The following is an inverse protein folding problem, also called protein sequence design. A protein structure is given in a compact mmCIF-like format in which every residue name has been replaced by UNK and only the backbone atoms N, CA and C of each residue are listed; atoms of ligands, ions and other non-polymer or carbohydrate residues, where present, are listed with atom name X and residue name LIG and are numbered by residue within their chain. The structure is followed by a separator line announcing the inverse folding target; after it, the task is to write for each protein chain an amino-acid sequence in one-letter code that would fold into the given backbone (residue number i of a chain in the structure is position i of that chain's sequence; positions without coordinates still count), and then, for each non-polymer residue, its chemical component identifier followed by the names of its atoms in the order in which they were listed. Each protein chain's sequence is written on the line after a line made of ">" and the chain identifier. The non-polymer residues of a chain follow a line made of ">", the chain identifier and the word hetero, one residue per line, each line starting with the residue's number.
data_IF_399240066553
#
_entry.id   IF_399240066553
#
_cell.length_a   1.000
_cell.length_b   1.000
_cell.length_c   1.000
_cell.angle_alpha   90.00
_cell.angle_beta   90.00
_cell.angle_gamma   90.00
#
_symmetry.space_group_name_H-M   'P 1'
#
loop_
_entity.id
_entity.type
_entity.pdbx_description
1 polymer ?
#
# COMPACT_ATOMS: atom_id res chain seq x y z
N UNK A 1 23.26 46.98 -24.66
CA UNK A 1 22.54 45.89 -25.56
C UNK A 1 22.82 44.02 -25.19
N UNK A 2 24.59 44.36 -24.92
CA UNK A 2 25.17 42.90 -24.88
C UNK A 2 24.64 41.96 -22.97
N UNK A 3 24.08 42.60 -22.43
CA UNK A 3 23.83 42.21 -21.11
C UNK A 3 22.14 41.73 -21.27
N UNK A 4 21.44 42.21 -22.32
CA UNK A 4 20.16 41.77 -22.90
C UNK A 4 20.15 40.43 -24.00
N UNK A 5 21.48 40.37 -24.70
CA UNK A 5 21.86 39.21 -25.32
C UNK A 5 22.54 38.12 -24.35
N UNK A 6 23.41 37.95 -23.66
CA UNK A 6 23.66 37.19 -22.29
C UNK A 6 22.57 36.61 -21.69
N UNK A 7 21.40 36.72 -21.38
CA UNK A 7 20.20 36.86 -20.52
C UNK A 7 19.88 35.92 -21.71
N UNK A 8 18.74 36.19 -22.50
CA UNK A 8 18.35 35.14 -23.63
C UNK A 8 19.21 34.00 -24.33
N UNK A 9 20.16 34.00 -24.70
CA UNK A 9 21.30 32.94 -24.46
C UNK A 9 21.60 32.57 -23.45
N UNK A 10 21.60 33.04 -22.13
CA UNK A 10 21.39 32.12 -20.70
C UNK A 10 19.93 31.21 -20.78
N UNK A 11 19.22 31.83 -20.49
CA UNK A 11 17.78 31.04 -20.96
C UNK A 11 18.16 29.96 -21.68
N UNK A 12 17.98 30.25 -23.70
CA UNK A 12 18.32 29.28 -24.01
C UNK A 12 18.88 28.20 -23.66
N UNK A 13 19.84 28.37 -22.57
CA UNK A 13 21.28 27.12 -22.39
C UNK A 13 20.27 26.86 -21.79
N UNK A 14 19.85 27.55 -20.59
CA UNK A 14 18.89 27.10 -19.01
C UNK A 14 17.49 25.83 -20.11
N UNK A 15 16.98 26.23 -21.07
CA UNK A 15 16.05 25.69 -21.65
C UNK A 15 16.45 23.99 -22.75
N UNK A 16 17.70 24.42 -23.01
CA UNK A 16 18.27 23.23 -23.78
C UNK A 16 18.75 21.95 -22.45
N UNK A 17 19.08 22.27 -21.75
CA UNK A 17 19.51 21.12 -20.64
C UNK A 17 18.15 20.78 -20.14
N UNK A 18 17.87 19.54 -20.66
CA UNK A 18 17.05 18.34 -20.98
C UNK A 18 16.11 18.40 -19.56
N UNK A 19 17.16 17.93 -18.56
CA UNK A 19 16.72 17.49 -17.09
C UNK A 19 16.34 18.61 -16.06
N UNK A 20 15.96 20.40 -16.54
CA UNK A 20 15.81 20.88 -16.13
C UNK A 20 14.43 21.74 -17.09
N UNK A 21 14.43 21.20 -17.80
CA UNK A 21 13.37 21.86 -18.76
C UNK A 21 12.00 21.51 -18.69
N UNK A 22 12.17 20.34 -18.38
CA UNK A 22 10.49 18.73 -18.14
C UNK A 22 10.18 19.94 -16.38
N UNK A 23 11.14 19.40 -15.51
CA UNK A 23 10.21 20.17 -14.07
C UNK A 23 10.18 21.78 -14.31
N UNK A 24 10.76 22.34 -15.10
CA UNK A 24 10.52 23.80 -15.51
C UNK A 24 8.65 24.43 -16.32
N UNK A 25 8.92 23.00 -16.98
CA UNK A 25 7.62 23.14 -17.89
C UNK A 25 6.81 22.56 -16.98
N UNK A 26 6.42 21.45 -16.36
CA UNK A 26 5.95 20.88 -15.50
C UNK A 26 5.17 22.13 -14.70
N UNK A 27 6.07 22.87 -13.50
CA UNK A 27 5.42 24.09 -12.80
C UNK A 27 5.11 25.15 -13.48
N UNK A 28 5.67 25.29 -14.75
CA UNK A 28 4.23 26.91 -15.49
C UNK A 28 3.27 26.57 -15.93
N UNK A 29 3.24 25.08 -16.63
CA UNK A 29 1.77 24.23 -17.08
C UNK A 29 1.36 23.95 -15.68
N UNK A 30 1.27 23.98 -14.53
CA UNK A 30 0.79 23.72 -13.52
C UNK A 30 0.62 21.68 -13.61
N UNK A 31 1.33 21.23 -14.35
CA UNK A 31 1.05 19.86 -15.10
C UNK A 31 0.80 18.88 -16.08
N UNK A 32 -0.04 20.06 -16.51
CA UNK A 32 -0.91 19.58 -17.87
C UNK A 32 0.28 19.38 -19.37
N UNK A 33 1.09 19.76 -19.03
CA UNK A 33 2.05 19.39 -20.46
C UNK A 33 2.83 17.65 -20.21
N UNK A 34 2.86 17.92 -18.71
CA UNK A 34 3.68 16.30 -17.91
C UNK A 34 2.09 15.16 -18.22
N UNK A 35 1.39 15.82 -17.79
CA UNK A 35 0.09 14.76 -17.73
C UNK A 35 -0.34 14.22 -19.29
N UNK A 36 0.25 14.59 -20.25
CA UNK A 36 -0.02 14.05 -21.40
C UNK A 36 1.89 13.65 -21.86
N UNK A 37 2.97 13.59 -21.02
CA UNK A 37 4.13 12.79 -21.12
C UNK A 37 3.88 11.14 -21.39
N UNK A 38 4.82 10.60 -22.38
CA UNK A 38 5.13 9.49 -22.87
C UNK A 38 4.86 8.33 -21.60
N UNK A 39 4.52 7.70 -20.94
CA UNK A 39 4.28 6.65 -19.87
C UNK A 39 3.62 7.32 -18.38
N UNK A 40 2.83 8.61 -18.74
CA UNK A 40 2.19 9.23 -17.85
C UNK A 40 0.90 8.57 -18.32
N UNK A 41 -0.31 8.34 -16.93
CA UNK A 41 -1.71 7.90 -17.48
C UNK A 41 -2.01 8.61 -16.31
N UNK A 42 -3.25 10.14 -16.39
CA UNK A 42 -4.01 10.42 -16.27
C UNK A 42 -5.28 9.45 -16.07
N UNK A 43 -5.67 9.18 -14.89
CA UNK A 43 -6.60 8.38 -14.45
C UNK A 43 -8.28 8.92 -14.52
N UNK A 44 -9.19 8.87 -15.06
CA UNK A 44 -10.30 9.00 -15.40
C UNK A 44 -11.06 8.90 -13.68
N UNK A 45 -11.73 9.77 -13.59
CA UNK A 45 -12.52 9.61 -11.79
C UNK A 45 -12.99 8.12 -11.83
N UNK A 46 -13.38 7.03 -12.58
CA UNK A 46 -13.56 5.79 -11.99
C UNK A 46 -12.56 4.69 -11.85
N UNK A 47 -10.82 5.23 -12.62
CA UNK A 47 -10.07 4.57 -12.77
C UNK A 47 -9.36 5.18 -11.70
N UNK A 48 -9.61 6.24 -10.95
CA UNK A 48 -9.21 7.00 -9.29
C UNK A 48 -9.35 5.83 -8.32
N UNK A 49 -11.47 5.54 -8.60
CA UNK A 49 -11.82 4.56 -7.58
C UNK A 49 -11.10 3.21 -7.75
N UNK A 50 -10.32 2.88 -8.66
CA UNK A 50 -9.65 1.90 -9.22
C UNK A 50 -8.67 1.36 -8.35
N UNK A 51 -7.82 2.48 -8.12
CA UNK A 51 -6.35 2.60 -7.25
C UNK A 51 -6.71 2.71 -5.83
N UNK A 52 -6.42 1.01 -5.51
CA UNK A 52 -6.24 0.60 -4.74
C UNK A 52 -4.57 0.76 -3.86
N UNK A 53 -5.01 2.45 -3.20
CA UNK A 53 -3.98 2.72 -2.58
C UNK A 53 -3.29 1.97 -1.27
N UNK A 54 -2.20 1.95 -0.89
CA UNK A 54 -1.51 0.91 0.33
C UNK A 54 -0.70 -0.39 -0.34
N UNK A 55 0.16 0.17 0.43
CA UNK A 55 1.27 -1.37 0.72
C UNK A 55 0.84 -2.16 1.97
N UNK A 56 0.01 -3.37 1.61
CA UNK A 56 -0.32 -3.88 2.70
C UNK A 56 1.28 -4.14 3.26
N UNK A 57 1.11 -4.16 5.38
CA UNK A 57 2.37 -4.38 5.90
C UNK A 57 2.32 -5.23 6.80
N UNK A 58 3.16 -6.25 7.13
CA UNK A 58 3.67 -7.80 7.98
C UNK A 58 4.47 -7.68 9.00
N UNK A 59 4.04 -6.62 10.26
CA UNK A 59 4.98 -7.04 11.06
C UNK A 59 5.35 -8.48 11.77
N UNK A 60 6.26 -8.92 12.10
CA UNK A 60 6.21 -10.18 12.67
C UNK A 60 5.92 -9.79 13.92
N UNK A 61 4.98 -11.00 14.70
CA UNK A 61 4.06 -10.42 15.75
C UNK A 61 4.36 -11.75 16.42
N UNK A 62 5.71 -12.65 17.18
CA UNK A 62 6.14 -13.92 17.54
C UNK A 62 5.46 -14.23 19.38
N UNK A 63 4.89 -13.47 19.67
CA UNK A 63 3.84 -13.39 20.83
C UNK A 63 2.68 -13.60 20.50
N UNK A 64 2.26 -13.73 19.12
CA UNK A 64 0.81 -14.55 18.93
C UNK A 64 0.72 -15.92 18.07
N UNK A 65 2.12 -16.56 18.11
CA UNK A 65 2.39 -17.81 17.60
C UNK A 65 1.32 -18.77 18.36
N UNK A 66 1.15 -19.69 17.41
CA UNK A 66 0.64 -21.07 18.28
C UNK A 66 1.72 -21.68 18.30
N UNK A 67 2.19 -22.45 19.75
CA UNK A 67 3.14 -22.85 19.70
C UNK A 67 2.62 -24.63 20.30
N UNK A 68 1.14 -24.51 20.71
CA UNK A 68 0.70 -26.04 21.29
C UNK A 68 0.12 -26.14 20.25
N UNK A 69 0.09 -27.49 19.89
CA UNK A 69 -0.76 -28.49 18.59
C UNK A 69 0.32 -27.98 17.21
N UNK A 70 -0.91 -27.61 16.70
CA UNK A 70 -0.45 -27.17 15.03
C UNK A 70 0.37 -25.74 14.71
N UNK A 71 1.46 -25.44 15.18
CA UNK A 71 2.59 -24.86 14.75
C UNK A 71 2.16 -23.28 13.99
N UNK A 72 2.00 -22.03 14.56
CA UNK A 72 1.73 -21.37 13.52
C UNK A 72 2.76 -19.92 13.23
N UNK A 73 2.85 -18.85 12.82
CA UNK A 73 3.71 -17.89 12.76
C UNK A 73 2.93 -16.77 12.44
N UNK A 74 2.91 -15.69 13.69
CA UNK A 74 2.00 -14.66 13.66
C UNK A 74 2.66 -13.09 12.68
N UNK A 75 2.06 -12.14 12.08
CA UNK A 75 2.40 -11.21 11.82
C UNK A 75 1.11 -10.45 11.98
N UNK A 76 1.35 -8.96 12.42
CA UNK A 76 0.29 -8.14 12.65
C UNK A 76 0.53 -7.47 11.35
N UNK A 77 -1.16 -7.64 10.44
CA UNK A 77 -1.17 -6.82 9.31
C UNK A 77 -1.97 -5.66 9.58
N UNK A 78 -1.38 -4.53 8.72
CA UNK A 78 -1.63 -3.45 8.46
C UNK A 78 -1.61 -2.86 6.93
N UNK A 79 -2.05 -1.56 6.74
CA UNK A 79 -1.83 -0.97 5.23
C UNK A 79 -1.27 0.04 5.42
N UNK A 80 -0.30 0.81 5.17
CA UNK A 80 0.54 1.90 4.93
C UNK A 80 -0.25 2.80 4.95
N UNK A 81 -1.21 3.26 4.20
CA UNK A 81 -2.38 4.54 4.15
C UNK A 81 -3.27 4.28 4.90
N UNK A 82 -3.32 3.28 5.42
CA UNK A 82 -4.25 3.85 6.76
C UNK A 82 -4.42 3.53 8.27
N UNK A 83 -4.98 4.28 8.88
CA UNK A 83 -4.66 4.10 10.48
C UNK A 83 -4.79 2.42 10.61
N UNK A 84 -4.45 2.07 11.80
CA UNK A 84 -5.13 0.82 12.89
C UNK A 84 -6.81 0.85 12.36
N UNK A 85 -7.70 1.79 12.73
CA UNK A 85 -8.78 1.77 12.82
C UNK A 85 -9.61 2.09 11.49
N UNK A 86 -9.04 2.48 10.88
CA UNK A 86 -9.25 3.03 9.07
C UNK A 86 -9.35 1.19 8.60
N UNK A 87 -7.81 0.43 8.22
CA UNK A 87 -7.57 -0.58 8.46
C UNK A 87 -8.72 -1.60 8.86
N UNK A 88 -9.33 -1.80 9.78
CA UNK A 88 -10.44 -2.38 10.96
C UNK A 88 -11.28 -2.40 10.13
N UNK A 89 -11.97 -1.06 9.79
CA UNK A 89 -13.02 -0.82 9.28
C UNK A 89 -12.95 -1.22 7.73
N UNK A 90 -12.32 -1.10 7.20
CA UNK A 90 -12.07 -1.78 5.47
C UNK A 90 -12.23 -3.26 5.81
N UNK A 91 -12.25 -3.98 6.93
CA UNK A 91 -12.41 -5.24 6.86
C UNK A 91 -13.77 -5.57 7.76
N UNK A 92 -14.78 -4.83 7.48
CA UNK A 92 -15.70 -4.52 8.50
C UNK A 92 -15.91 -4.84 10.37
N UNK A 93 -14.60 -4.70 10.97
CA UNK A 93 -14.03 -4.95 12.16
C UNK A 93 -14.18 -3.87 12.73
N UNK A 94 -15.12 -3.35 14.42
CA UNK A 94 -14.79 -2.88 14.72
C UNK A 94 -14.03 -3.07 16.25
N UNK A 95 -13.98 -2.42 17.46
CA UNK A 95 -13.22 -2.10 18.49
C UNK A 95 -11.96 -2.38 18.74
N UNK A 96 -10.95 -2.55 20.05
CA UNK A 96 -10.03 -2.56 19.95
C UNK A 96 -9.42 -3.90 19.41
N UNK A 97 -9.29 -4.01 18.07
CA UNK A 97 -8.35 -5.17 17.85
C UNK A 97 -7.24 -4.98 17.12
N UNK A 98 -6.67 -6.02 16.89
CA UNK A 98 -5.64 -6.07 15.72
C UNK A 98 -5.72 -7.66 14.81
N UNK A 99 -5.34 -7.32 13.91
CA UNK A 99 -5.49 -8.35 12.01
C UNK A 99 -3.97 -9.21 12.56
N UNK A 100 -4.45 -10.07 12.81
CA UNK A 100 -2.97 -11.07 12.41
C UNK A 100 -3.13 -12.07 11.42
N UNK A 101 -2.14 -12.08 10.51
CA UNK A 101 -1.98 -12.91 9.21
C UNK A 101 -0.83 -13.63 9.57
N UNK A 102 -1.52 -15.16 9.81
CA UNK A 102 -0.84 -16.64 10.37
C UNK A 102 -0.49 -17.23 8.83
N UNK A 103 0.50 -18.02 9.23
CA UNK A 103 0.51 -18.87 8.29
C UNK A 103 1.13 -20.47 9.16
N UNK A 104 1.04 -21.90 9.18
CA UNK A 104 1.08 -22.65 9.26
C UNK A 104 1.22 -23.68 8.35
N UNK A 105 2.13 -25.37 9.08
CA UNK A 105 2.18 -26.02 8.39
C UNK A 105 1.35 -27.45 8.64
N UNK A 106 0.25 -27.71 7.66
CA UNK A 106 -0.63 -28.60 7.74
C UNK A 106 -0.40 -29.92 6.62
N UNK A 107 0.37 -31.23 6.88
CA UNK A 107 -0.02 -32.47 6.25
C UNK A 107 1.29 -32.03 5.11
N UNK A 108 2.64 -31.43 5.36
CA UNK A 108 3.36 -30.47 4.46
C UNK A 108 2.69 -29.68 3.45
N UNK A 109 1.82 -28.84 3.59
CA UNK A 109 0.98 -27.40 2.84
C UNK A 109 0.95 -26.55 3.87
N UNK A 110 2.04 -25.59 3.46
CA UNK A 110 1.23 -24.10 4.07
C UNK A 110 0.08 -23.53 3.76
N UNK A 111 -0.73 -23.24 5.18
CA UNK A 111 -2.06 -22.60 5.20
C UNK A 111 -1.79 -21.47 5.60
N UNK A 112 -2.21 -20.59 4.84
CA UNK A 112 -2.96 -18.97 5.45
C UNK A 112 -4.23 -18.72 5.37
N UNK A 113 -4.13 -17.78 6.73
CA UNK A 113 -5.45 -17.38 7.63
C UNK A 113 -5.12 -16.07 8.11
N UNK A 114 -6.52 -15.27 8.66
CA UNK A 114 -6.61 -14.45 9.10
C UNK A 114 -7.42 -14.60 10.89
N UNK A 115 -7.01 -13.76 11.27
CA UNK A 115 -7.56 -14.07 12.35
C UNK A 115 -7.78 -12.41 13.37
N UNK A 116 -8.53 -12.22 14.14
CA UNK A 116 -8.83 -10.89 15.12
C UNK A 116 -8.53 -11.30 16.30
N UNK A 117 -7.24 -10.64 16.79
CA UNK A 117 -7.25 -10.66 18.55
C UNK A 117 -7.82 -9.54 18.85
N UNK A 118 -8.63 -9.45 20.17
CA UNK A 118 -9.51 -8.26 20.94
C UNK A 118 -8.23 -8.48 22.16
N UNK A 119 -8.03 -7.15 22.02
CA UNK A 119 -6.95 -6.55 22.89
C UNK A 119 -7.55 -6.43 24.42
N UNK A 120 -8.96 -6.51 24.41
CA UNK A 120 -9.79 -6.52 25.59
C UNK A 120 -9.39 -7.57 26.11
N UNK A 121 -10.29 -8.67 25.68
CA UNK A 121 -10.78 -9.76 26.23
C UNK A 121 -9.53 -11.22 26.20
N UNK A 122 -8.58 -10.47 25.20
CA UNK A 122 -7.30 -11.78 24.54
C UNK A 122 -7.80 -12.38 23.79
N UNK A 123 -9.30 -12.66 22.87
CA UNK A 123 -9.75 -13.22 22.28
C UNK A 123 -9.47 -13.90 20.91
N UNK A 124 -8.90 -14.21 20.14
CA UNK A 124 -8.89 -15.01 19.01
C UNK A 124 -10.22 -15.58 17.95
N UNK A 125 -10.56 -14.61 17.22
CA UNK A 125 -11.72 -14.98 16.17
C UNK A 125 -11.49 -15.56 14.76
N UNK A 126 -11.37 -16.16 14.00
CA UNK A 126 -10.92 -16.47 12.57
C UNK A 126 -11.76 -15.49 11.90
N UNK A 127 -11.33 -14.68 10.75
CA UNK A 127 -11.67 -13.99 10.04
C UNK A 127 -12.04 -14.48 8.72
N UNK A 128 -13.09 -14.83 7.84
CA UNK A 128 -13.63 -15.53 6.70
C UNK A 128 -13.31 -14.04 5.68
N UNK A 129 -12.25 -14.88 4.72
CA UNK A 129 -11.73 -13.76 3.46
C UNK A 129 -12.63 -14.89 2.31
N UNK A 130 -14.07 -13.70 2.03
CA UNK A 130 -14.25 -14.37 1.16
C UNK A 130 -14.18 -13.56 -0.36
N UNK A 131 -14.29 -13.79 -1.88
CA UNK A 131 -14.64 -13.14 -2.55
C UNK A 131 -14.60 -11.60 -3.06
N UNK A 132 -13.60 -10.44 -3.36
CA UNK A 132 -14.02 -9.13 -3.07
C UNK A 132 -13.85 -8.77 -1.83
N UNK A 133 -14.00 -9.33 -0.79
CA UNK A 133 -13.54 -9.21 0.36
C UNK A 133 -12.55 -8.15 0.37
N UNK A 134 -12.21 -6.50 1.69
CA UNK A 134 -10.79 -6.65 2.21
C UNK A 134 -9.88 -7.69 2.85
N UNK A 135 -10.67 -8.74 3.87
CA UNK A 135 -9.92 -9.62 3.53
C UNK A 135 -9.04 -10.54 3.04
N UNK A 136 -10.03 -10.61 2.17
CA UNK A 136 -9.13 -11.74 1.06
C UNK A 136 -7.90 -10.85 0.02
N UNK A 137 -8.00 -9.50 -0.23
CA UNK A 137 -6.71 -9.11 -0.85
C UNK A 137 -5.37 -9.45 0.02
N UNK A 138 -5.69 -8.62 1.62
CA UNK A 138 -4.97 -8.82 3.09
C UNK A 138 -4.08 -10.21 2.69
N UNK A 139 -5.48 -11.03 2.71
CA UNK A 139 -4.57 -12.80 2.74
C UNK A 139 -4.17 -12.73 1.49
N UNK A 140 -4.18 -12.68 0.47
CA UNK A 140 -3.50 -12.69 -0.96
C UNK A 140 -2.44 -12.55 -1.12
N UNK A 141 -2.55 -10.78 -0.14
CA UNK A 141 -0.95 -10.43 -0.14
C UNK A 141 -0.03 -10.99 0.56
N UNK A 142 -0.54 -11.18 1.83
CA UNK A 142 0.46 -12.19 2.62
C UNK A 142 0.79 -13.65 2.51
N UNK A 143 -0.24 -14.27 1.17
CA UNK A 143 0.29 -15.31 1.17
C UNK A 143 1.56 -15.49 -0.20
N UNK A 144 1.64 -14.47 -0.76
CA UNK A 144 3.00 -14.08 -2.21
C UNK A 144 3.70 -13.79 -0.98
N UNK A 145 4.34 -13.21 -0.04
CA UNK A 145 5.48 -12.93 1.03
C UNK A 145 5.70 -14.40 1.30
N UNK A 146 4.80 -14.89 2.40
CA UNK A 146 4.98 -15.64 3.16
C UNK A 146 4.64 -17.12 3.03
#
# INVERSE_FOLDING_TARGET
>A
MLKKLLSVVALGALLSSSAFAEDILAKVSNGAISDNSAGVKVLSLDEMKEVKGGVYTFNRASNYDNVIGVRSYAYIAGDSDKTPEQFLQAMNISGNKIILAKYRYVNNRKEHYLQSYDKSSGRLNDIWAWNGSYALQVLNDFKKRY
#
